data_IF_478685584493
#
_entry.id   IF_478685584493
#
_cell.length_a   1.000
_cell.length_b   1.000
_cell.length_c   1.000
_cell.angle_alpha   90.00
_cell.angle_beta   90.00
_cell.angle_gamma   90.00
#
_symmetry.space_group_name_H-M   'P 1'
#
loop_
_entity.id
_entity.type
_entity.pdbx_description
1 polymer ?
2 non-polymer ?
3 water ?
#
# COMPACT_ATOMS: atom_id res chain seq x y z
N UNK A 1 0.40 36.28 -10.44
CA UNK A 1 -0.56 35.86 -11.50
C UNK A 1 -1.03 34.43 -11.22
N UNK A 2 -2.20 34.08 -11.76
CA UNK A 2 -2.69 32.71 -11.63
C UNK A 2 -1.62 31.70 -12.05
N UNK A 3 -0.81 32.05 -13.05
CA UNK A 3 0.19 31.11 -13.54
C UNK A 3 1.23 30.81 -12.46
N UNK A 4 1.73 31.85 -11.78
CA UNK A 4 2.69 31.65 -10.70
C UNK A 4 2.17 30.64 -9.68
N UNK A 5 0.94 30.84 -9.21
CA UNK A 5 0.39 29.93 -8.21
C UNK A 5 0.29 28.50 -8.76
N UNK A 6 -0.15 28.37 -10.01
CA UNK A 6 -0.34 27.03 -10.57
C UNK A 6 1.01 26.31 -10.69
N UNK A 7 2.01 26.96 -11.30
CA UNK A 7 3.31 26.33 -11.42
C UNK A 7 3.88 25.97 -10.06
N UNK A 8 3.61 26.81 -9.07
CA UNK A 8 4.04 26.51 -7.71
C UNK A 8 3.38 25.23 -7.20
N UNK A 9 2.04 25.15 -7.28
CA UNK A 9 1.33 23.93 -6.86
C UNK A 9 1.89 22.71 -7.61
N UNK A 10 2.20 22.88 -8.90
CA UNK A 10 2.72 21.76 -9.68
C UNK A 10 4.07 21.31 -9.16
N UNK A 11 4.94 22.25 -8.83
CA UNK A 11 6.23 21.84 -8.29
C UNK A 11 6.07 21.07 -6.98
N UNK A 12 5.09 21.46 -6.16
CA UNK A 12 4.84 20.76 -4.90
C UNK A 12 4.31 19.35 -5.14
N UNK A 13 3.39 19.20 -6.10
CA UNK A 13 2.86 17.89 -6.45
C UNK A 13 3.97 16.97 -6.94
N UNK A 14 4.80 17.47 -7.86
CA UNK A 14 5.87 16.64 -8.40
C UNK A 14 6.90 16.28 -7.35
N UNK A 15 7.19 17.18 -6.41
CA UNK A 15 8.11 16.81 -5.33
C UNK A 15 7.51 15.71 -4.46
N UNK A 16 6.22 15.81 -4.14
CA UNK A 16 5.56 14.77 -3.39
C UNK A 16 5.53 13.46 -4.19
N UNK A 17 5.24 13.56 -5.48
CA UNK A 17 5.20 12.35 -6.30
C UNK A 17 6.55 11.67 -6.32
N UNK A 18 7.62 12.45 -6.41
CA UNK A 18 8.95 11.85 -6.43
C UNK A 18 9.24 11.03 -5.15
N UNK A 19 8.82 11.54 -4.00
CA UNK A 19 8.99 10.80 -2.74
C UNK A 19 8.21 9.50 -2.81
N UNK A 20 6.96 9.57 -3.26
CA UNK A 20 6.14 8.37 -3.41
C UNK A 20 6.75 7.37 -4.36
N UNK A 21 7.33 7.84 -5.47
CA UNK A 21 7.97 6.96 -6.43
C UNK A 21 9.15 6.25 -5.77
N UNK A 22 9.92 6.95 -4.95
CA UNK A 22 11.00 6.28 -4.22
C UNK A 22 10.44 5.20 -3.32
N UNK A 23 9.31 5.44 -2.65
CA UNK A 23 8.72 4.40 -1.80
C UNK A 23 8.23 3.20 -2.63
N UNK A 24 7.60 3.51 -3.79
CA UNK A 24 7.15 2.47 -4.70
C UNK A 24 8.29 1.63 -5.21
N UNK A 25 9.42 2.26 -5.50
CA UNK A 25 10.62 1.50 -5.92
C UNK A 25 11.13 0.59 -4.83
N UNK A 26 11.16 1.05 -3.59
CA UNK A 26 11.67 0.23 -2.51
C UNK A 26 10.73 -0.94 -2.27
N UNK A 27 9.41 -0.71 -2.33
CA UNK A 27 8.51 -1.81 -2.11
C UNK A 27 8.56 -2.83 -3.24
N UNK A 28 8.73 -2.34 -4.47
CA UNK A 28 8.81 -3.24 -5.62
C UNK A 28 10.06 -4.11 -5.53
N UNK A 29 11.18 -3.50 -5.16
CA UNK A 29 12.41 -4.28 -4.99
C UNK A 29 12.25 -5.29 -3.87
N UNK A 30 11.57 -4.95 -2.78
CA UNK A 30 11.38 -5.90 -1.72
C UNK A 30 10.45 -7.05 -2.12
N UNK A 31 9.42 -6.75 -2.94
CA UNK A 31 8.56 -7.79 -3.49
C UNK A 31 9.36 -8.74 -4.37
N UNK A 32 10.21 -8.18 -5.23
CA UNK A 32 11.05 -9.04 -6.06
C UNK A 32 11.90 -9.98 -5.21
N UNK A 33 12.46 -9.47 -4.11
CA UNK A 33 13.28 -10.30 -3.23
C UNK A 33 12.45 -11.39 -2.56
N UNK A 34 11.25 -11.05 -2.06
CA UNK A 34 10.41 -12.04 -1.44
C UNK A 34 9.98 -13.10 -2.44
N UNK A 35 9.69 -12.67 -3.65
CA UNK A 35 9.31 -13.58 -4.73
C UNK A 35 10.45 -14.56 -5.04
N UNK A 36 11.65 -14.04 -5.19
CA UNK A 36 12.81 -14.92 -5.41
C UNK A 36 12.99 -15.92 -4.28
N UNK A 37 12.80 -15.48 -3.03
CA UNK A 37 13.01 -16.30 -1.85
C UNK A 37 11.86 -17.23 -1.52
N UNK A 38 10.74 -17.12 -2.22
CA UNK A 38 9.59 -17.97 -2.00
C UNK A 38 8.84 -17.68 -0.72
N UNK A 39 8.93 -16.43 -0.25
CA UNK A 39 8.35 -16.02 1.02
C UNK A 39 7.00 -15.39 0.69
N UNK A 40 5.96 -16.22 0.62
CA UNK A 40 4.69 -15.79 0.03
C UNK A 40 4.02 -14.72 0.86
N UNK A 41 4.05 -14.88 2.19
CA UNK A 41 3.38 -13.91 3.05
C UNK A 41 4.10 -12.57 2.99
N UNK A 42 5.43 -12.58 2.96
CA UNK A 42 6.17 -11.34 2.80
C UNK A 42 5.82 -10.68 1.47
N UNK A 43 5.79 -11.49 0.40
CA UNK A 43 5.46 -10.96 -0.91
C UNK A 43 4.09 -10.27 -0.89
N UNK A 44 3.11 -10.89 -0.22
CA UNK A 44 1.78 -10.30 -0.17
C UNK A 44 1.83 -8.93 0.47
N UNK A 45 2.59 -8.79 1.57
CA UNK A 45 2.70 -7.51 2.27
C UNK A 45 3.33 -6.47 1.37
N UNK A 46 4.41 -6.82 0.68
CA UNK A 46 5.08 -5.85 -0.15
C UNK A 46 4.25 -5.48 -1.37
N UNK A 47 3.52 -6.44 -1.93
CA UNK A 47 2.65 -6.11 -3.05
C UNK A 47 1.55 -5.17 -2.62
N UNK A 48 1.02 -5.34 -1.41
CA UNK A 48 0.01 -4.42 -0.95
C UNK A 48 0.59 -3.04 -0.75
N UNK A 49 1.83 -2.96 -0.25
CA UNK A 49 2.46 -1.67 -0.08
C UNK A 49 2.68 -1.00 -1.44
N UNK A 50 3.20 -1.76 -2.40
CA UNK A 50 3.38 -1.23 -3.73
C UNK A 50 2.08 -0.73 -4.32
N UNK A 51 1.01 -1.49 -4.17
CA UNK A 51 -0.28 -1.03 -4.69
C UNK A 51 -0.74 0.25 -4.04
N UNK A 52 -0.50 0.41 -2.74
CA UNK A 52 -0.90 1.64 -2.09
C UNK A 52 -0.07 2.82 -2.61
N UNK A 53 1.24 2.67 -2.75
CA UNK A 53 2.03 3.75 -3.33
C UNK A 53 1.63 4.04 -4.76
N UNK A 54 1.37 2.98 -5.53
CA UNK A 54 1.00 3.19 -6.92
C UNK A 54 -0.31 3.96 -7.01
N UNK A 55 -1.27 3.66 -6.15
CA UNK A 55 -2.50 4.44 -6.12
C UNK A 55 -2.21 5.92 -5.84
N UNK A 56 -1.26 6.22 -4.96
CA UNK A 56 -0.89 7.60 -4.66
C UNK A 56 -0.21 8.25 -5.86
N UNK A 57 0.69 7.54 -6.56
CA UNK A 57 1.25 8.07 -7.80
C UNK A 57 0.15 8.41 -8.78
N UNK A 58 -0.83 7.51 -8.93
CA UNK A 58 -1.92 7.71 -9.87
C UNK A 58 -2.63 9.02 -9.52
N UNK A 59 -2.86 9.24 -8.22
CA UNK A 59 -3.55 10.46 -7.78
C UNK A 59 -2.74 11.70 -8.11
N UNK A 60 -1.44 11.69 -7.84
CA UNK A 60 -0.61 12.81 -8.18
C UNK A 60 -0.58 13.06 -9.68
N UNK A 61 -0.56 12.00 -10.47
CA UNK A 61 -0.52 12.12 -11.92
C UNK A 61 -1.81 12.74 -12.46
N UNK A 62 -2.94 12.39 -11.84
CA UNK A 62 -4.20 13.08 -12.11
C UNK A 62 -4.12 14.56 -11.75
N UNK A 63 -3.65 14.87 -10.58
CA UNK A 63 -3.58 16.27 -10.15
C UNK A 63 -2.67 17.06 -11.07
N UNK A 64 -1.60 16.43 -11.55
CA UNK A 64 -0.67 17.11 -12.43
C UNK A 64 -1.32 17.47 -13.76
N UNK A 65 -2.08 16.55 -14.35
CA UNK A 65 -2.84 16.85 -15.55
C UNK A 65 -3.83 17.98 -15.27
N UNK A 66 -4.55 17.92 -14.14
CA UNK A 66 -5.54 18.96 -13.87
C UNK A 66 -4.89 20.34 -13.73
N UNK A 67 -3.74 20.41 -13.07
CA UNK A 67 -3.05 21.68 -12.89
C UNK A 67 -2.54 22.22 -14.21
N UNK A 68 -2.00 21.36 -15.06
CA UNK A 68 -1.49 21.82 -16.35
C UNK A 68 -2.63 22.26 -17.26
N UNK A 69 -3.76 21.52 -17.24
CA UNK A 69 -4.97 21.98 -17.91
C UNK A 69 -5.36 23.39 -17.47
N UNK A 70 -5.33 23.65 -16.16
CA UNK A 70 -5.66 24.98 -15.65
C UNK A 70 -4.63 26.02 -16.11
N UNK A 71 -3.36 25.65 -16.10
CA UNK A 71 -2.32 26.57 -16.56
C UNK A 71 -2.54 26.94 -18.02
N UNK A 72 -2.90 25.98 -18.84
CA UNK A 72 -3.16 26.23 -20.24
C UNK A 72 -4.32 27.20 -20.43
N UNK A 73 -5.34 27.12 -19.56
CA UNK A 73 -6.48 28.04 -19.67
C UNK A 73 -6.08 29.48 -19.38
N UNK A 74 -5.02 29.68 -18.61
CA UNK A 74 -4.54 31.04 -18.37
C UNK A 74 -3.38 31.34 -19.30
N UNK A 75 -3.43 30.81 -20.53
CA UNK A 75 -2.47 31.09 -21.58
C UNK A 75 -3.22 31.39 -22.87
N UNK A 76 -2.93 32.49 -23.61
CA UNK A 76 -3.59 32.75 -24.90
C UNK A 76 -2.91 32.00 -26.05
N UNK A 77 -1.84 31.24 -25.81
CA UNK A 77 -1.05 30.55 -26.82
C UNK A 77 -0.81 29.13 -26.34
N UNK A 78 -0.31 28.31 -27.27
CA UNK A 78 0.02 26.89 -27.08
C UNK A 78 1.32 26.72 -26.28
N UNK A 79 1.61 27.52 -25.23
CA UNK A 79 2.89 27.44 -24.53
C UNK A 79 2.94 26.22 -23.61
N UNK A 80 1.90 26.03 -22.79
CA UNK A 80 1.79 24.91 -21.86
C UNK A 80 1.23 23.67 -22.53
N UNK A 81 0.92 23.76 -23.83
CA UNK A 81 0.40 22.64 -24.58
C UNK A 81 1.30 21.42 -24.45
N UNK A 82 2.61 21.61 -24.62
CA UNK A 82 3.50 20.45 -24.64
C UNK A 82 3.63 19.83 -23.25
N UNK A 83 3.72 20.67 -22.20
CA UNK A 83 3.75 20.13 -20.84
C UNK A 83 2.50 19.30 -20.56
N UNK A 84 1.33 19.84 -20.90
CA UNK A 84 0.10 19.06 -20.71
C UNK A 84 0.13 17.74 -21.47
N UNK A 85 0.62 17.75 -22.72
CA UNK A 85 0.66 16.51 -23.50
C UNK A 85 1.57 15.48 -22.81
N UNK A 86 2.72 15.92 -22.32
CA UNK A 86 3.60 15.00 -21.59
C UNK A 86 2.88 14.45 -20.37
N UNK A 87 2.25 15.34 -19.61
CA UNK A 87 1.59 14.91 -18.37
C UNK A 87 0.46 13.95 -18.66
N UNK A 88 -0.26 14.13 -19.77
CA UNK A 88 -1.31 13.18 -20.11
C UNK A 88 -0.73 11.82 -20.51
N UNK A 89 0.41 11.81 -21.20
CA UNK A 89 1.05 10.53 -21.50
C UNK A 89 1.60 9.88 -20.24
N UNK A 90 2.16 10.69 -19.32
CA UNK A 90 2.57 10.18 -18.02
C UNK A 90 1.40 9.53 -17.29
N UNK A 91 0.25 10.20 -17.25
CA UNK A 91 -0.90 9.64 -16.55
C UNK A 91 -1.32 8.33 -17.20
N UNK A 92 -1.35 8.26 -18.53
CA UNK A 92 -1.74 7.04 -19.22
C UNK A 92 -0.82 5.89 -18.84
N UNK A 93 0.48 6.19 -18.78
CA UNK A 93 1.46 5.16 -18.48
C UNK A 93 1.36 4.71 -17.03
N UNK A 94 1.20 5.68 -16.11
CA UNK A 94 1.02 5.38 -14.69
C UNK A 94 -0.23 4.54 -14.46
N UNK A 95 -1.31 4.83 -15.20
CA UNK A 95 -2.51 4.02 -15.01
C UNK A 95 -2.35 2.63 -15.61
N UNK A 96 -1.55 2.50 -16.67
CA UNK A 96 -1.28 1.16 -17.17
C UNK A 96 -0.43 0.38 -16.19
N UNK A 97 0.52 1.07 -15.53
CA UNK A 97 1.30 0.40 -14.49
C UNK A 97 0.40 -0.05 -13.35
N UNK A 98 -0.58 0.80 -13.02
CA UNK A 98 -1.48 0.48 -11.93
C UNK A 98 -2.34 -0.76 -12.24
N UNK A 99 -2.89 -0.82 -13.46
CA UNK A 99 -3.69 -1.96 -13.87
C UNK A 99 -2.85 -3.24 -13.88
N UNK A 100 -1.63 -3.13 -14.36
CA UNK A 100 -0.76 -4.29 -14.46
C UNK A 100 -0.32 -4.77 -13.10
N UNK A 101 0.01 -3.85 -12.19
CA UNK A 101 0.27 -4.24 -10.81
C UNK A 101 -0.93 -4.92 -10.19
N UNK A 102 -2.15 -4.41 -10.45
CA UNK A 102 -3.37 -5.06 -9.91
C UNK A 102 -3.45 -6.51 -10.39
N UNK A 103 -3.17 -6.73 -11.69
CA UNK A 103 -3.19 -8.08 -12.23
C UNK A 103 -2.19 -8.95 -11.49
N UNK A 104 -1.01 -8.40 -11.20
CA UNK A 104 0.02 -9.16 -10.48
C UNK A 104 -0.42 -9.50 -9.06
N UNK A 105 -0.97 -8.51 -8.34
CA UNK A 105 -1.47 -8.74 -6.99
C UNK A 105 -2.54 -9.84 -6.96
N UNK A 106 -3.49 -9.79 -7.90
CA UNK A 106 -4.52 -10.82 -7.96
C UNK A 106 -3.91 -12.18 -8.27
N UNK A 107 -2.97 -12.22 -9.21
CA UNK A 107 -2.39 -13.49 -9.60
C UNK A 107 -1.64 -14.11 -8.43
N UNK A 108 -0.90 -13.30 -7.68
CA UNK A 108 -0.24 -13.80 -6.48
C UNK A 108 -1.24 -14.35 -5.47
N UNK A 109 -2.36 -13.66 -5.25
CA UNK A 109 -3.34 -14.12 -4.29
C UNK A 109 -4.01 -15.39 -4.76
N UNK A 110 -4.11 -15.56 -6.08
CA UNK A 110 -4.71 -16.73 -6.70
C UNK A 110 -3.71 -17.87 -6.84
N UNK A 111 -2.44 -17.62 -6.55
CA UNK A 111 -1.41 -18.63 -6.72
C UNK A 111 -1.17 -19.00 -8.16
N UNK A 112 -1.27 -18.03 -9.08
CA UNK A 112 -1.05 -18.23 -10.50
C UNK A 112 0.25 -17.54 -10.90
N UNK A 113 1.36 -18.27 -10.79
CA UNK A 113 2.67 -17.66 -10.96
C UNK A 113 2.93 -17.20 -12.39
N UNK A 114 2.42 -17.91 -13.38
CA UNK A 114 2.65 -17.55 -14.79
C UNK A 114 2.11 -16.13 -15.01
N UNK A 115 0.87 -15.90 -14.61
CA UNK A 115 0.24 -14.60 -14.76
C UNK A 115 0.96 -13.57 -13.91
N UNK A 116 1.38 -13.96 -12.70
CA UNK A 116 2.03 -13.00 -11.82
C UNK A 116 3.31 -12.45 -12.44
N UNK A 117 4.19 -13.35 -12.91
CA UNK A 117 5.48 -12.93 -13.40
C UNK A 117 5.32 -12.05 -14.62
N UNK A 118 4.38 -12.40 -15.50
CA UNK A 118 4.19 -11.62 -16.71
C UNK A 118 3.74 -10.20 -16.37
N UNK A 119 2.77 -10.10 -15.47
CA UNK A 119 2.26 -8.78 -15.07
C UNK A 119 3.29 -8.02 -14.25
N UNK A 120 3.94 -8.68 -13.30
CA UNK A 120 4.94 -7.97 -12.51
C UNK A 120 6.04 -7.41 -13.38
N UNK A 121 6.51 -8.18 -14.36
CA UNK A 121 7.56 -7.69 -15.23
C UNK A 121 7.07 -6.58 -16.13
N UNK A 122 5.81 -6.64 -16.58
CA UNK A 122 5.24 -5.55 -17.35
C UNK A 122 5.17 -4.27 -16.50
N UNK A 123 4.77 -4.42 -15.23
CA UNK A 123 4.69 -3.27 -14.32
C UNK A 123 6.03 -2.61 -14.18
N UNK A 124 7.09 -3.40 -14.01
CA UNK A 124 8.40 -2.82 -13.88
C UNK A 124 8.77 -2.02 -15.13
N UNK A 125 8.48 -2.57 -16.32
CA UNK A 125 8.79 -1.86 -17.56
C UNK A 125 7.98 -0.59 -17.71
N UNK A 126 6.72 -0.61 -17.32
CA UNK A 126 5.92 0.60 -17.38
C UNK A 126 6.43 1.66 -16.42
N UNK A 127 6.90 1.25 -15.24
CA UNK A 127 7.50 2.20 -14.33
C UNK A 127 8.69 2.93 -14.94
N UNK A 128 9.55 2.20 -15.64
CA UNK A 128 10.67 2.86 -16.29
C UNK A 128 10.20 3.81 -17.38
N UNK A 129 9.17 3.41 -18.15
CA UNK A 129 8.63 4.33 -19.12
C UNK A 129 8.04 5.57 -18.45
N UNK A 130 7.34 5.37 -17.33
CA UNK A 130 6.77 6.51 -16.63
C UNK A 130 7.86 7.42 -16.10
N UNK A 131 8.96 6.85 -15.64
CA UNK A 131 10.05 7.65 -15.11
C UNK A 131 10.66 8.56 -16.17
N UNK A 132 10.81 8.06 -17.39
CA UNK A 132 11.25 8.89 -18.51
C UNK A 132 10.33 10.08 -18.72
N UNK A 133 9.02 9.84 -18.69
CA UNK A 133 8.08 10.94 -18.86
C UNK A 133 8.12 11.91 -17.68
N UNK A 134 8.21 11.38 -16.46
CA UNK A 134 8.28 12.25 -15.29
C UNK A 134 9.46 13.21 -15.39
N UNK A 135 10.64 12.70 -15.75
CA UNK A 135 11.81 13.58 -15.87
C UNK A 135 11.65 14.54 -17.03
N UNK A 136 11.04 14.10 -18.12
CA UNK A 136 10.78 15.01 -19.21
C UNK A 136 9.86 16.12 -18.78
N UNK A 137 8.85 15.78 -17.97
CA UNK A 137 7.93 16.81 -17.54
C UNK A 137 8.62 17.83 -16.64
N UNK A 138 9.44 17.36 -15.70
CA UNK A 138 10.18 18.28 -14.84
C UNK A 138 11.02 19.25 -15.65
N UNK A 139 11.68 18.77 -16.71
CA UNK A 139 12.50 19.69 -17.50
C UNK A 139 11.64 20.73 -18.19
N UNK A 140 10.50 20.31 -18.73
CA UNK A 140 9.60 21.25 -19.39
C UNK A 140 9.10 22.31 -18.42
N UNK A 141 8.81 21.90 -17.18
CA UNK A 141 8.33 22.87 -16.21
C UNK A 141 9.40 23.85 -15.78
N UNK A 142 10.66 23.42 -15.74
CA UNK A 142 11.74 24.37 -15.45
C UNK A 142 11.75 25.48 -16.49
N UNK A 143 11.54 25.12 -17.75
CA UNK A 143 11.55 26.08 -18.84
C UNK A 143 10.36 27.02 -18.78
N UNK A 144 9.33 26.69 -18.00
CA UNK A 144 8.19 27.56 -17.79
C UNK A 144 8.32 28.38 -16.53
N UNK A 145 9.02 27.89 -15.51
CA UNK A 145 9.11 28.54 -14.20
C UNK A 145 10.05 29.74 -14.19
N UNK A 146 10.70 30.05 -15.31
CA UNK A 146 11.71 31.11 -15.30
C UNK A 146 11.10 32.48 -15.16
N UNK A 147 9.90 32.69 -15.71
CA UNK A 147 9.28 34.02 -15.75
C UNK A 147 9.22 34.67 -14.37
N UNK B 1 -8.80 -22.56 17.01
CA UNK B 1 -8.01 -23.08 15.86
C UNK B 1 -7.62 -21.97 14.88
N UNK B 2 -6.77 -22.32 13.92
CA UNK B 2 -6.45 -21.38 12.85
C UNK B 2 -7.69 -21.03 12.06
N UNK B 3 -8.54 -22.04 11.81
CA UNK B 3 -9.79 -21.86 11.09
C UNK B 3 -10.61 -20.72 11.66
N UNK B 4 -10.83 -20.74 12.98
CA UNK B 4 -11.71 -19.76 13.60
C UNK B 4 -11.09 -18.36 13.54
N UNK B 5 -9.78 -18.27 13.67
CA UNK B 5 -9.10 -16.99 13.48
C UNK B 5 -9.31 -16.46 12.07
N UNK B 6 -9.11 -17.33 11.07
CA UNK B 6 -9.28 -16.90 9.68
C UNK B 6 -10.69 -16.41 9.44
N UNK B 7 -11.68 -17.20 9.90
CA UNK B 7 -13.07 -16.84 9.66
C UNK B 7 -13.45 -15.54 10.35
N UNK B 8 -12.89 -15.28 11.54
CA UNK B 8 -13.20 -14.02 12.21
C UNK B 8 -12.56 -12.83 11.47
N UNK B 9 -11.31 -13.00 11.02
CA UNK B 9 -10.68 -11.93 10.25
C UNK B 9 -11.47 -11.68 8.97
N UNK B 10 -11.93 -12.74 8.33
CA UNK B 10 -12.73 -12.59 7.12
C UNK B 10 -14.00 -11.81 7.41
N UNK B 11 -14.70 -12.13 8.48
CA UNK B 11 -15.92 -11.40 8.80
C UNK B 11 -15.63 -9.92 9.01
N UNK B 12 -14.50 -9.61 9.65
CA UNK B 12 -14.11 -8.22 9.88
C UNK B 12 -13.76 -7.53 8.57
N UNK B 13 -13.02 -8.20 7.70
CA UNK B 13 -12.67 -7.60 6.41
C UNK B 13 -13.94 -7.27 5.61
N UNK B 14 -14.86 -8.23 5.53
CA UNK B 14 -16.08 -8.00 4.76
C UNK B 14 -16.96 -6.91 5.37
N UNK B 15 -16.97 -6.77 6.68
CA UNK B 15 -17.72 -5.67 7.31
C UNK B 15 -17.08 -4.34 6.97
N UNK B 16 -15.75 -4.27 6.98
CA UNK B 16 -15.09 -3.04 6.63
C UNK B 16 -15.28 -2.73 5.15
N UNK B 17 -15.21 -3.76 4.32
CA UNK B 17 -15.42 -3.58 2.88
C UNK B 17 -16.82 -3.08 2.61
N UNK B 18 -17.82 -3.59 3.34
CA UNK B 18 -19.17 -3.11 3.09
C UNK B 18 -19.29 -1.60 3.35
N UNK B 19 -18.66 -1.10 4.40
CA UNK B 19 -18.71 0.33 4.65
C UNK B 19 -18.00 1.10 3.55
N UNK B 20 -16.85 0.61 3.10
CA UNK B 20 -16.13 1.28 2.03
C UNK B 20 -16.95 1.30 0.75
N UNK B 21 -17.65 0.21 0.47
CA UNK B 21 -18.52 0.15 -0.68
C UNK B 21 -19.64 1.18 -0.58
N UNK B 22 -20.21 1.35 0.62
CA UNK B 22 -21.20 2.42 0.78
C UNK B 22 -20.60 3.78 0.52
N UNK B 23 -19.37 4.02 0.99
CA UNK B 23 -18.73 5.29 0.76
C UNK B 23 -18.48 5.50 -0.73
N UNK B 24 -18.03 4.42 -1.40
CA UNK B 24 -17.82 4.49 -2.84
C UNK B 24 -19.11 4.82 -3.57
N UNK B 25 -20.20 4.17 -3.20
CA UNK B 25 -21.48 4.44 -3.85
C UNK B 25 -21.90 5.89 -3.69
N UNK B 26 -21.71 6.45 -2.51
CA UNK B 26 -22.10 7.84 -2.30
C UNK B 26 -21.22 8.79 -3.08
N UNK B 27 -19.91 8.53 -3.14
CA UNK B 27 -19.05 9.37 -3.93
C UNK B 27 -19.40 9.27 -5.42
N UNK B 28 -19.73 8.09 -5.90
CA UNK B 28 -20.10 7.90 -7.30
C UNK B 28 -21.37 8.66 -7.63
N UNK B 29 -22.37 8.60 -6.75
CA UNK B 29 -23.60 9.36 -6.98
C UNK B 29 -23.33 10.86 -6.96
N UNK B 30 -22.46 11.33 -6.06
CA UNK B 30 -22.12 12.74 -6.01
C UNK B 30 -21.39 13.17 -7.28
N UNK B 31 -20.50 12.31 -7.80
CA UNK B 31 -19.80 12.61 -9.05
C UNK B 31 -20.76 12.70 -10.22
N UNK B 32 -21.72 11.79 -10.26
CA UNK B 32 -22.71 11.85 -11.34
C UNK B 32 -23.51 13.16 -11.29
N UNK B 33 -23.88 13.60 -10.08
CA UNK B 33 -24.64 14.85 -9.94
C UNK B 33 -23.77 16.03 -10.37
N UNK B 34 -22.49 16.03 -9.99
CA UNK B 34 -21.62 17.14 -10.37
C UNK B 34 -21.41 17.16 -11.87
N UNK B 35 -21.31 15.99 -12.47
CA UNK B 35 -21.16 15.91 -13.92
C UNK B 35 -22.39 16.49 -14.62
N UNK B 36 -23.57 16.07 -14.20
CA UNK B 36 -24.78 16.58 -14.84
C UNK B 36 -24.93 18.08 -14.66
N UNK B 37 -24.53 18.61 -13.50
CA UNK B 37 -24.61 20.04 -13.23
C UNK B 37 -23.47 20.83 -13.85
N UNK B 38 -22.48 20.17 -14.44
CA UNK B 38 -21.35 20.85 -15.04
C UNK B 38 -20.37 21.45 -14.08
N UNK B 39 -20.31 20.97 -12.83
CA UNK B 39 -19.42 21.54 -11.84
C UNK B 39 -18.13 20.73 -11.83
N UNK B 40 -17.18 21.14 -12.66
CA UNK B 40 -15.98 20.32 -12.91
C UNK B 40 -15.09 20.19 -11.69
N UNK B 41 -14.98 21.24 -10.88
CA UNK B 41 -14.13 21.14 -9.69
C UNK B 41 -14.75 20.21 -8.66
N UNK B 42 -16.08 20.27 -8.51
CA UNK B 42 -16.73 19.33 -7.60
C UNK B 42 -16.56 17.91 -8.13
N UNK B 43 -16.71 17.73 -9.43
CA UNK B 43 -16.55 16.41 -10.01
C UNK B 43 -15.15 15.85 -9.76
N UNK B 44 -14.13 16.71 -9.91
CA UNK B 44 -12.77 16.24 -9.62
C UNK B 44 -12.65 15.75 -8.19
N UNK B 45 -13.21 16.48 -7.23
CA UNK B 45 -13.13 16.09 -5.84
C UNK B 45 -13.77 14.75 -5.59
N UNK B 46 -14.98 14.56 -6.15
CA UNK B 46 -15.69 13.32 -5.93
C UNK B 46 -15.03 12.15 -6.64
N UNK B 47 -14.51 12.38 -7.84
CA UNK B 47 -13.78 11.31 -8.52
C UNK B 47 -12.57 10.89 -7.73
N UNK B 48 -11.86 11.84 -7.15
CA UNK B 48 -10.70 11.49 -6.33
C UNK B 48 -11.13 10.69 -5.11
N UNK B 49 -12.24 11.05 -4.50
CA UNK B 49 -12.74 10.25 -3.37
C UNK B 49 -13.12 8.85 -3.84
N UNK B 50 -13.82 8.75 -4.96
CA UNK B 50 -14.18 7.45 -5.49
C UNK B 50 -12.94 6.59 -5.74
N UNK B 51 -11.93 7.19 -6.36
CA UNK B 51 -10.71 6.42 -6.65
C UNK B 51 -10.06 5.92 -5.37
N UNK B 52 -10.06 6.73 -4.31
CA UNK B 52 -9.49 6.28 -3.05
C UNK B 52 -10.28 5.14 -2.45
N UNK B 53 -11.62 5.25 -2.41
CA UNK B 53 -12.43 4.18 -1.90
C UNK B 53 -12.28 2.92 -2.75
N UNK B 54 -12.25 3.08 -4.07
CA UNK B 54 -12.07 1.94 -4.94
C UNK B 54 -10.75 1.24 -4.64
N UNK B 55 -9.68 1.99 -4.42
CA UNK B 55 -8.40 1.34 -4.10
C UNK B 55 -8.51 0.55 -2.81
N UNK B 56 -9.28 1.07 -1.85
CA UNK B 56 -9.51 0.33 -0.60
C UNK B 56 -10.33 -0.93 -0.83
N UNK B 57 -11.39 -0.86 -1.65
CA UNK B 57 -12.14 -2.07 -1.97
C UNK B 57 -11.24 -3.09 -2.64
N UNK B 58 -10.36 -2.64 -3.54
CA UNK B 58 -9.44 -3.55 -4.23
C UNK B 58 -8.59 -4.30 -3.20
N UNK B 59 -8.11 -3.57 -2.20
CA UNK B 59 -7.27 -4.18 -1.17
C UNK B 59 -8.06 -5.17 -0.33
N UNK B 60 -9.28 -4.82 0.07
CA UNK B 60 -10.08 -5.75 0.86
C UNK B 60 -10.40 -7.01 0.05
N UNK B 61 -10.67 -6.85 -1.25
CA UNK B 61 -10.96 -8.01 -2.09
C UNK B 61 -9.77 -8.95 -2.19
N UNK B 62 -8.56 -8.40 -2.25
CA UNK B 62 -7.34 -9.19 -2.25
C UNK B 62 -7.20 -9.91 -0.92
N UNK B 63 -7.40 -9.19 0.19
CA UNK B 63 -7.32 -9.79 1.51
C UNK B 63 -8.32 -10.93 1.65
N UNK B 64 -9.53 -10.76 1.10
CA UNK B 64 -10.56 -11.78 1.19
C UNK B 64 -10.14 -13.05 0.47
N UNK B 65 -9.58 -12.91 -0.74
CA UNK B 65 -9.04 -14.08 -1.46
C UNK B 65 -7.93 -14.74 -0.66
N UNK B 66 -6.99 -13.96 -0.13
CA UNK B 66 -5.91 -14.59 0.63
C UNK B 66 -6.43 -15.35 1.84
N UNK B 67 -7.43 -14.82 2.54
CA UNK B 67 -7.94 -15.49 3.73
C UNK B 67 -8.69 -16.75 3.37
N UNK B 68 -9.50 -16.70 2.31
CA UNK B 68 -10.20 -17.90 1.87
C UNK B 68 -9.25 -18.93 1.28
N UNK B 69 -8.20 -18.49 0.59
CA UNK B 69 -7.16 -19.43 0.15
C UNK B 69 -6.55 -20.13 1.34
N UNK B 70 -6.25 -19.39 2.41
CA UNK B 70 -5.72 -19.99 3.62
C UNK B 70 -6.71 -20.99 4.22
N UNK B 71 -7.99 -20.65 4.25
CA UNK B 71 -8.97 -21.56 4.83
C UNK B 71 -9.05 -22.85 4.05
N UNK B 72 -8.98 -22.76 2.72
CA UNK B 72 -9.06 -23.95 1.87
C UNK B 72 -7.85 -24.85 2.09
N UNK B 73 -6.71 -24.27 2.43
CA UNK B 73 -5.53 -25.09 2.69
C UNK B 73 -5.72 -25.89 3.97
N UNK B 74 -6.36 -25.29 4.98
CA UNK B 74 -6.53 -25.99 6.24
C UNK B 74 -7.70 -26.98 6.19
N UNK B 75 -8.78 -26.67 5.46
CA UNK B 75 -9.86 -27.63 5.21
C UNK B 75 -10.17 -27.73 3.73
N UNK B 76 -9.54 -28.67 3.04
CA UNK B 76 -9.78 -28.79 1.60
C UNK B 76 -11.08 -29.50 1.29
N UNK B 77 -12.18 -28.76 1.24
CA UNK B 77 -13.50 -29.29 0.94
C UNK B 77 -14.13 -28.45 -0.16
N UNK B 78 -15.37 -28.79 -0.53
CA UNK B 78 -16.06 -28.07 -1.59
C UNK B 78 -16.56 -26.71 -1.12
N UNK B 79 -17.04 -26.61 0.12
CA UNK B 79 -17.53 -25.32 0.60
C UNK B 79 -16.41 -24.30 0.63
N UNK B 80 -15.21 -24.70 1.08
CA UNK B 80 -14.07 -23.80 1.04
C UNK B 80 -13.68 -23.50 -0.40
N UNK B 81 -13.71 -24.51 -1.28
CA UNK B 81 -13.48 -24.26 -2.69
C UNK B 81 -14.50 -23.28 -3.25
N UNK B 82 -15.78 -23.48 -2.90
CA UNK B 82 -16.82 -22.62 -3.45
C UNK B 82 -16.57 -21.18 -3.03
N UNK B 83 -16.39 -20.96 -1.73
CA UNK B 83 -16.18 -19.61 -1.23
C UNK B 83 -15.00 -18.95 -1.93
N UNK B 84 -13.89 -19.69 -2.06
CA UNK B 84 -12.71 -19.09 -2.70
C UNK B 84 -12.99 -18.74 -4.17
N UNK B 85 -13.67 -19.63 -4.89
CA UNK B 85 -13.99 -19.33 -6.28
C UNK B 85 -14.81 -18.04 -6.41
N UNK B 86 -15.81 -17.87 -5.55
CA UNK B 86 -16.60 -16.64 -5.56
C UNK B 86 -15.72 -15.43 -5.25
N UNK B 87 -14.86 -15.56 -4.24
CA UNK B 87 -14.01 -14.42 -3.87
C UNK B 87 -13.06 -14.06 -5.00
N UNK B 88 -12.58 -15.06 -5.74
CA UNK B 88 -11.67 -14.75 -6.85
C UNK B 88 -12.42 -14.05 -7.98
N UNK B 89 -13.67 -14.45 -8.24
CA UNK B 89 -14.48 -13.75 -9.24
C UNK B 89 -14.82 -12.34 -8.78
N UNK B 90 -15.14 -12.17 -7.50
CA UNK B 90 -15.34 -10.83 -6.95
C UNK B 90 -14.11 -9.97 -7.17
N UNK B 91 -12.93 -10.52 -6.89
CA UNK B 91 -11.72 -9.74 -7.04
C UNK B 91 -11.51 -9.35 -8.50
N UNK B 92 -11.72 -10.29 -9.41
CA UNK B 92 -11.59 -9.97 -10.83
C UNK B 92 -12.51 -8.83 -11.22
N UNK B 93 -13.74 -8.84 -10.71
CA UNK B 93 -14.73 -7.83 -11.08
C UNK B 93 -14.39 -6.48 -10.48
N UNK B 94 -13.95 -6.49 -9.22
CA UNK B 94 -13.52 -5.27 -8.58
C UNK B 94 -12.36 -4.65 -9.33
N UNK B 95 -11.41 -5.46 -9.77
CA UNK B 95 -10.25 -4.89 -10.48
C UNK B 95 -10.65 -4.36 -11.85
N UNK B 96 -11.64 -5.00 -12.48
CA UNK B 96 -12.17 -4.45 -13.71
C UNK B 96 -12.87 -3.10 -13.48
N UNK B 97 -13.66 -3.00 -12.41
CA UNK B 97 -14.21 -1.69 -12.02
C UNK B 97 -13.11 -0.66 -11.76
N UNK B 98 -12.06 -1.08 -11.08
CA UNK B 98 -10.98 -0.15 -10.75
C UNK B 98 -10.32 0.40 -12.00
N UNK B 99 -10.02 -0.46 -12.98
CA UNK B 99 -9.38 0.00 -14.21
C UNK B 99 -10.31 0.92 -14.99
N UNK B 100 -11.61 0.64 -14.95
CA UNK B 100 -12.59 1.45 -15.64
C UNK B 100 -12.76 2.80 -14.98
N UNK B 101 -12.75 2.84 -13.66
CA UNK B 101 -12.76 4.13 -12.98
C UNK B 101 -11.51 4.93 -13.32
N UNK B 102 -10.35 4.27 -13.39
CA UNK B 102 -9.14 4.97 -13.80
C UNK B 102 -9.33 5.66 -15.15
N UNK B 103 -9.92 4.94 -16.11
CA UNK B 103 -10.14 5.54 -17.42
C UNK B 103 -11.05 6.75 -17.31
N UNK B 104 -12.06 6.65 -16.46
CA UNK B 104 -12.98 7.78 -16.30
C UNK B 104 -12.31 8.97 -15.63
N UNK B 105 -11.50 8.72 -14.59
CA UNK B 105 -10.81 9.80 -13.91
C UNK B 105 -9.86 10.51 -14.86
N UNK B 106 -9.10 9.74 -15.66
CA UNK B 106 -8.19 10.38 -16.59
C UNK B 106 -8.94 11.17 -17.64
N UNK B 107 -10.03 10.64 -18.14
CA UNK B 107 -10.79 11.35 -19.16
C UNK B 107 -11.32 12.66 -18.61
N UNK B 108 -11.83 12.65 -17.37
CA UNK B 108 -12.29 13.91 -16.77
C UNK B 108 -11.15 14.90 -16.62
N UNK B 109 -9.96 14.43 -16.25
CA UNK B 109 -8.85 15.35 -16.09
C UNK B 109 -8.39 15.90 -17.44
N UNK B 110 -8.46 15.07 -18.48
CA UNK B 110 -8.06 15.42 -19.86
C UNK B 110 -9.13 16.23 -20.57
N UNK B 111 -10.29 16.42 -19.95
CA UNK B 111 -11.40 17.08 -20.62
C UNK B 111 -11.90 16.32 -21.84
N UNK B 112 -12.19 15.03 -21.65
CA UNK B 112 -12.67 14.13 -22.71
C UNK B 112 -13.96 13.48 -22.18
N UNK B 113 -15.09 14.20 -22.27
CA UNK B 113 -16.31 13.69 -21.68
C UNK B 113 -16.84 12.45 -22.39
N UNK B 114 -16.68 12.34 -23.70
CA UNK B 114 -17.17 11.14 -24.38
C UNK B 114 -16.56 9.90 -23.73
N UNK B 115 -15.24 9.90 -23.50
CA UNK B 115 -14.63 8.77 -22.82
C UNK B 115 -15.08 8.68 -21.37
N UNK B 116 -15.18 9.84 -20.69
CA UNK B 116 -15.57 9.83 -19.28
C UNK B 116 -16.92 9.18 -19.08
N UNK B 117 -17.93 9.62 -19.85
CA UNK B 117 -19.30 9.15 -19.62
C UNK B 117 -19.43 7.66 -19.88
N UNK B 118 -18.81 7.19 -20.97
CA UNK B 118 -18.84 5.78 -21.31
C UNK B 118 -18.18 4.95 -20.20
N UNK B 119 -16.98 5.39 -19.77
CA UNK B 119 -16.28 4.65 -18.75
C UNK B 119 -17.00 4.73 -17.41
N UNK B 120 -17.52 5.91 -17.06
CA UNK B 120 -18.26 6.00 -15.81
C UNK B 120 -19.47 5.04 -15.80
N UNK B 121 -20.20 4.96 -16.90
CA UNK B 121 -21.35 4.06 -16.89
C UNK B 121 -20.92 2.60 -16.87
N UNK B 122 -19.78 2.29 -17.48
CA UNK B 122 -19.22 0.96 -17.39
C UNK B 122 -18.82 0.64 -15.95
N UNK B 123 -18.23 1.61 -15.27
CA UNK B 123 -17.83 1.43 -13.87
C UNK B 123 -19.02 1.11 -13.00
N UNK B 124 -20.11 1.85 -13.17
CA UNK B 124 -21.30 1.58 -12.36
C UNK B 124 -21.82 0.16 -12.59
N UNK B 125 -21.84 -0.28 -13.85
CA UNK B 125 -22.29 -1.63 -14.15
C UNK B 125 -21.40 -2.67 -13.48
N UNK B 126 -20.09 -2.46 -13.54
CA UNK B 126 -19.19 -3.43 -12.92
C UNK B 126 -19.35 -3.42 -11.41
N UNK B 127 -19.58 -2.24 -10.83
CA UNK B 127 -19.86 -2.19 -9.40
C UNK B 127 -21.09 -3.01 -9.01
N UNK B 128 -22.14 -2.93 -9.80
CA UNK B 128 -23.31 -3.73 -9.46
C UNK B 128 -23.03 -5.20 -9.65
N UNK B 129 -22.23 -5.59 -10.66
CA UNK B 129 -21.84 -6.97 -10.80
C UNK B 129 -21.04 -7.44 -9.59
N UNK B 130 -20.15 -6.57 -9.09
CA UNK B 130 -19.37 -6.95 -7.92
C UNK B 130 -20.26 -7.11 -6.70
N UNK B 131 -21.24 -6.23 -6.54
CA UNK B 131 -22.17 -6.35 -5.43
C UNK B 131 -22.89 -7.70 -5.42
N UNK B 132 -23.30 -8.19 -6.58
CA UNK B 132 -23.92 -9.51 -6.68
C UNK B 132 -23.01 -10.59 -6.11
N UNK B 133 -21.73 -10.57 -6.51
CA UNK B 133 -20.77 -11.54 -6.00
C UNK B 133 -20.50 -11.35 -4.52
N UNK B 134 -20.50 -10.10 -4.07
CA UNK B 134 -20.25 -9.82 -2.65
C UNK B 134 -21.34 -10.43 -1.79
N UNK B 135 -22.60 -10.24 -2.19
CA UNK B 135 -23.70 -10.84 -1.44
C UNK B 135 -23.69 -12.36 -1.54
N UNK B 136 -23.31 -12.91 -2.70
CA UNK B 136 -23.19 -14.35 -2.82
C UNK B 136 -22.11 -14.89 -1.89
N UNK B 137 -21.01 -14.16 -1.77
CA UNK B 137 -19.95 -14.60 -0.87
C UNK B 137 -20.42 -14.57 0.58
N UNK B 138 -21.13 -13.51 0.98
CA UNK B 138 -21.67 -13.47 2.34
C UNK B 138 -22.55 -14.69 2.61
N UNK B 139 -23.38 -15.09 1.64
CA UNK B 139 -24.26 -16.23 1.87
C UNK B 139 -23.46 -17.52 2.00
N UNK B 140 -22.37 -17.63 1.26
CA UNK B 140 -21.52 -18.80 1.34
C UNK B 140 -20.80 -18.86 2.68
N UNK B 141 -20.43 -17.70 3.24
CA UNK B 141 -19.71 -17.70 4.50
C UNK B 141 -20.61 -18.04 5.68
N UNK B 142 -21.92 -17.85 5.53
CA UNK B 142 -22.85 -18.34 6.55
C UNK B 142 -22.80 -19.86 6.64
N UNK B 143 -22.81 -20.54 5.48
CA UNK B 143 -22.64 -21.99 5.48
C UNK B 143 -21.31 -22.41 6.08
N UNK B 144 -20.27 -21.56 5.95
CA UNK B 144 -18.96 -21.90 6.50
C UNK B 144 -18.84 -21.55 7.99
N UNK B 145 -19.47 -20.45 8.42
CA UNK B 145 -19.35 -20.04 9.81
C UNK B 145 -20.24 -20.83 10.76
N UNK B 146 -21.50 -20.42 10.93
CA UNK B 146 -22.38 -20.92 11.98
C UNK B 146 -22.11 -22.39 12.29
N UNK B 147 -21.75 -23.14 11.26
CA UNK B 147 -21.18 -24.47 11.41
C UNK B 147 -19.97 -24.44 12.37
N UNK C 1 -12.80 -14.00 28.95
CA UNK C 1 -12.11 -13.40 30.14
C UNK C 1 -11.36 -12.13 29.78
N UNK C 2 -10.73 -11.54 30.80
CA UNK C 2 -9.80 -10.45 30.55
C UNK C 2 -8.57 -10.95 29.79
N UNK C 3 -8.10 -12.14 30.15
CA UNK C 3 -6.92 -12.70 29.51
C UNK C 3 -7.11 -12.83 28.00
N UNK C 4 -8.31 -13.22 27.56
CA UNK C 4 -8.53 -13.40 26.13
C UNK C 4 -8.49 -12.07 25.38
N UNK C 5 -9.07 -11.01 25.95
CA UNK C 5 -8.98 -9.70 25.32
C UNK C 5 -7.51 -9.27 25.19
N UNK C 6 -6.72 -9.47 26.26
CA UNK C 6 -5.34 -9.02 26.20
C UNK C 6 -4.57 -9.77 25.12
N UNK C 7 -4.74 -11.09 25.08
CA UNK C 7 -4.07 -11.88 24.05
C UNK C 7 -4.50 -11.44 22.67
N UNK C 8 -5.78 -11.12 22.48
CA UNK C 8 -6.23 -10.67 21.18
C UNK C 8 -5.55 -9.36 20.80
N UNK C 9 -5.43 -8.44 21.75
CA UNK C 9 -4.73 -7.20 21.43
C UNK C 9 -3.26 -7.48 21.16
N UNK C 10 -2.64 -8.39 21.91
CA UNK C 10 -1.25 -8.72 21.63
C UNK C 10 -1.09 -9.30 20.22
N UNK C 11 -1.99 -10.20 19.85
CA UNK C 11 -1.94 -10.76 18.50
C UNK C 11 -2.01 -9.67 17.44
N UNK C 12 -2.91 -8.70 17.62
CA UNK C 12 -3.04 -7.62 16.66
C UNK C 12 -1.79 -6.76 16.62
N UNK C 13 -1.19 -6.51 17.79
CA UNK C 13 0.01 -5.69 17.84
C UNK C 13 1.17 -6.38 17.13
N UNK C 14 1.40 -7.65 17.41
CA UNK C 14 2.49 -8.38 16.76
C UNK C 14 2.24 -8.53 15.25
N UNK C 15 0.99 -8.70 14.82
CA UNK C 15 0.72 -8.71 13.37
C UNK C 15 1.11 -7.38 12.73
N UNK C 16 0.70 -6.27 13.34
CA UNK C 16 1.02 -4.96 12.81
C UNK C 16 2.52 -4.74 12.84
N UNK C 17 3.15 -5.16 13.93
CA UNK C 17 4.60 -5.00 14.04
C UNK C 17 5.32 -5.77 12.96
N UNK C 18 4.81 -6.93 12.60
CA UNK C 18 5.50 -7.72 11.58
C UNK C 18 5.46 -6.99 10.25
N UNK C 19 4.33 -6.37 9.91
CA UNK C 19 4.24 -5.59 8.69
C UNK C 19 5.20 -4.41 8.75
N UNK C 20 5.26 -3.71 9.88
CA UNK C 20 6.16 -2.58 10.00
C UNK C 20 7.62 -3.02 9.86
N UNK C 21 7.96 -4.17 10.42
CA UNK C 21 9.32 -4.69 10.30
C UNK C 21 9.64 -4.95 8.83
N UNK C 22 8.68 -5.49 8.08
CA UNK C 22 8.91 -5.67 6.65
C UNK C 22 9.17 -4.34 5.95
N UNK C 23 8.40 -3.30 6.31
CA UNK C 23 8.61 -1.99 5.73
C UNK C 23 9.99 -1.44 6.10
N UNK C 24 10.40 -1.64 7.36
CA UNK C 24 11.71 -1.22 7.82
C UNK C 24 12.80 -1.93 7.02
N UNK C 25 12.63 -3.22 6.78
CA UNK C 25 13.62 -3.97 6.02
C UNK C 25 13.71 -3.46 4.59
N UNK C 26 12.58 -3.13 3.97
CA UNK C 26 12.59 -2.64 2.60
C UNK C 26 13.26 -1.29 2.53
N UNK C 27 12.95 -0.39 3.47
CA UNK C 27 13.58 0.92 3.44
C UNK C 27 15.08 0.83 3.67
N UNK C 28 15.49 -0.09 4.55
CA UNK C 28 16.91 -0.27 4.87
C UNK C 28 17.65 -0.78 3.65
N UNK C 29 17.07 -1.77 2.97
CA UNK C 29 17.70 -2.27 1.75
C UNK C 29 17.79 -1.18 0.70
N UNK C 30 16.78 -0.32 0.60
CA UNK C 30 16.80 0.74 -0.38
C UNK C 30 17.88 1.78 -0.03
N UNK C 31 18.04 2.04 1.26
CA UNK C 31 19.12 2.93 1.70
C UNK C 31 20.49 2.33 1.36
N UNK C 32 20.64 1.03 1.59
CA UNK C 32 21.91 0.37 1.24
C UNK C 32 22.20 0.51 -0.24
N UNK C 33 21.18 0.33 -1.06
CA UNK C 33 21.36 0.43 -2.51
C UNK C 33 21.72 1.84 -2.91
N UNK C 34 21.06 2.85 -2.34
CA UNK C 34 21.37 4.23 -2.68
C UNK C 34 22.78 4.60 -2.22
N UNK C 35 23.16 4.14 -1.03
CA UNK C 35 24.54 4.32 -0.53
C UNK C 35 25.55 3.74 -1.49
N UNK C 36 25.35 2.49 -1.91
CA UNK C 36 26.29 1.87 -2.84
C UNK C 36 26.31 2.59 -4.18
N UNK C 37 25.18 3.13 -4.63
CA UNK C 37 25.08 3.79 -5.92
C UNK C 37 25.46 5.27 -5.86
N UNK C 38 25.83 5.78 -4.69
CA UNK C 38 26.18 7.18 -4.52
C UNK C 38 25.07 8.16 -4.84
N UNK C 39 23.84 7.81 -4.50
CA UNK C 39 22.69 8.69 -4.71
C UNK C 39 22.30 9.25 -3.35
N UNK C 40 22.93 10.37 -2.98
CA UNK C 40 22.83 10.91 -1.62
C UNK C 40 21.43 11.39 -1.27
N UNK C 41 20.72 11.95 -2.23
CA UNK C 41 19.36 12.40 -1.92
C UNK C 41 18.41 11.23 -1.73
N UNK C 42 18.55 10.18 -2.56
CA UNK C 42 17.77 8.97 -2.36
C UNK C 42 18.10 8.38 -1.01
N UNK C 43 19.39 8.35 -0.64
CA UNK C 43 19.79 7.77 0.64
C UNK C 43 19.15 8.52 1.80
N UNK C 44 19.14 9.85 1.72
CA UNK C 44 18.55 10.65 2.78
C UNK C 44 17.07 10.31 2.95
N UNK C 45 16.33 10.23 1.85
CA UNK C 45 14.91 9.90 1.90
C UNK C 45 14.70 8.53 2.52
N UNK C 46 15.46 7.55 2.08
CA UNK C 46 15.26 6.22 2.59
C UNK C 46 15.69 6.07 4.06
N UNK C 47 16.69 6.82 4.51
CA UNK C 47 17.03 6.81 5.91
C UNK C 47 15.88 7.39 6.72
N UNK C 48 15.27 8.47 6.22
CA UNK C 48 14.13 9.06 6.90
C UNK C 48 12.98 8.06 6.97
N UNK C 49 12.75 7.30 5.89
CA UNK C 49 11.70 6.31 5.90
C UNK C 49 11.99 5.19 6.88
N UNK C 50 13.22 4.69 6.88
CA UNK C 50 13.61 3.67 7.81
C UNK C 50 13.40 4.15 9.24
N UNK C 51 13.81 5.39 9.52
CA UNK C 51 13.64 5.91 10.87
C UNK C 51 12.18 5.97 11.26
N UNK C 52 11.30 6.27 10.33
CA UNK C 52 9.89 6.34 10.65
C UNK C 52 9.38 4.95 11.03
N UNK C 53 9.73 3.92 10.24
CA UNK C 53 9.30 2.58 10.58
C UNK C 53 9.97 2.10 11.86
N UNK C 54 11.24 2.45 12.07
CA UNK C 54 11.91 2.10 13.31
C UNK C 54 11.18 2.67 14.51
N UNK C 55 10.78 3.93 14.44
CA UNK C 55 10.01 4.53 15.54
C UNK C 55 8.71 3.78 15.78
N UNK C 56 8.04 3.32 14.73
CA UNK C 56 6.82 2.56 14.90
C UNK C 56 7.10 1.20 15.52
N UNK C 57 8.19 0.52 15.11
CA UNK C 57 8.55 -0.74 15.75
C UNK C 57 8.77 -0.51 17.24
N UNK C 58 9.48 0.58 17.57
CA UNK C 58 9.75 0.91 18.97
C UNK C 58 8.43 1.02 19.75
N UNK C 59 7.44 1.68 19.17
CA UNK C 59 6.16 1.83 19.84
C UNK C 59 5.43 0.51 19.99
N UNK C 60 5.45 -0.34 18.96
CA UNK C 60 4.85 -1.67 19.10
C UNK C 60 5.54 -2.46 20.20
N UNK C 61 6.87 -2.31 20.36
CA UNK C 61 7.59 -2.99 21.43
C UNK C 61 7.16 -2.50 22.80
N UNK C 62 7.01 -1.19 22.96
CA UNK C 62 6.47 -0.61 24.19
C UNK C 62 5.11 -1.23 24.49
N UNK C 63 4.24 -1.24 23.50
CA UNK C 63 2.86 -1.71 23.70
C UNK C 63 2.84 -3.19 24.07
N UNK C 64 3.80 -3.96 23.54
CA UNK C 64 3.86 -5.39 23.85
C UNK C 64 4.29 -5.63 25.29
N UNK C 65 5.27 -4.84 25.77
CA UNK C 65 5.71 -4.93 27.15
C UNK C 65 4.56 -4.62 28.08
N UNK C 66 3.85 -3.54 27.81
CA UNK C 66 2.69 -3.14 28.62
C UNK C 66 1.65 -4.24 28.65
N UNK C 67 1.31 -4.79 27.49
CA UNK C 67 0.24 -5.79 27.43
C UNK C 67 0.62 -7.07 28.13
N UNK C 68 1.87 -7.50 28.01
CA UNK C 68 2.29 -8.74 28.68
C UNK C 68 2.29 -8.55 30.19
N UNK C 69 2.66 -7.37 30.69
CA UNK C 69 2.60 -7.15 32.13
C UNK C 69 1.14 -7.23 32.58
N UNK C 70 0.22 -6.72 31.76
CA UNK C 70 -1.21 -6.78 32.07
C UNK C 70 -1.65 -8.22 32.12
N UNK C 71 -1.23 -9.01 31.12
CA UNK C 71 -1.59 -10.42 31.09
C UNK C 71 -1.08 -11.18 32.31
N UNK C 72 0.13 -10.86 32.77
CA UNK C 72 0.64 -11.55 33.96
C UNK C 72 -0.24 -11.34 35.18
N UNK C 73 -0.93 -10.20 35.26
CA UNK C 73 -1.72 -9.92 36.45
C UNK C 73 -3.02 -10.71 36.43
N UNK C 74 -3.63 -10.84 35.26
CA UNK C 74 -4.94 -11.47 35.14
C UNK C 74 -4.87 -12.95 34.79
N UNK C 75 -3.71 -13.42 34.31
CA UNK C 75 -3.54 -14.82 33.91
C UNK C 75 -2.10 -15.23 34.17
N UNK C 76 -1.72 -15.37 35.43
CA UNK C 76 -0.35 -15.79 35.74
C UNK C 76 0.00 -17.08 35.01
N UNK C 77 1.27 -17.20 34.65
CA UNK C 77 1.77 -18.26 33.79
C UNK C 77 3.25 -18.02 33.56
N UNK C 78 4.09 -19.03 33.79
CA UNK C 78 5.52 -18.85 33.54
C UNK C 78 5.78 -18.52 32.08
N UNK C 79 4.89 -18.91 31.18
CA UNK C 79 5.06 -18.58 29.77
C UNK C 79 4.87 -17.08 29.53
N UNK C 80 3.89 -16.46 30.18
CA UNK C 80 3.73 -15.02 30.02
C UNK C 80 4.88 -14.28 30.67
N UNK C 81 5.37 -14.78 31.82
CA UNK C 81 6.58 -14.23 32.42
C UNK C 81 7.73 -14.28 31.43
N UNK C 82 7.81 -15.40 30.69
CA UNK C 82 8.85 -15.60 29.69
C UNK C 82 8.71 -14.62 28.54
N UNK C 83 7.48 -14.42 28.07
CA UNK C 83 7.26 -13.49 26.97
C UNK C 83 7.65 -12.08 27.38
N UNK C 84 7.33 -11.69 28.61
CA UNK C 84 7.65 -10.33 29.04
C UNK C 84 9.15 -10.10 29.07
N UNK C 85 9.93 -11.07 29.54
CA UNK C 85 11.38 -10.86 29.56
C UNK C 85 11.93 -10.74 28.14
N UNK C 86 11.42 -11.56 27.20
CA UNK C 86 11.83 -11.45 25.80
C UNK C 86 11.44 -10.07 25.25
N UNK C 87 10.20 -9.68 25.50
CA UNK C 87 9.70 -8.38 25.00
C UNK C 87 10.53 -7.22 25.54
N UNK C 88 11.00 -7.31 26.79
CA UNK C 88 11.81 -6.25 27.36
C UNK C 88 13.20 -6.20 26.74
N UNK C 89 13.78 -7.36 26.45
CA UNK C 89 15.03 -7.40 25.72
C UNK C 89 14.85 -6.89 24.30
N UNK C 90 13.74 -7.24 23.65
CA UNK C 90 13.46 -6.67 22.34
C UNK C 90 13.38 -5.14 22.41
N UNK C 91 12.63 -4.61 23.40
CA UNK C 91 12.52 -3.16 23.53
C UNK C 91 13.89 -2.50 23.70
N UNK C 92 14.76 -3.06 24.53
CA UNK C 92 16.11 -2.51 24.64
C UNK C 92 16.84 -2.54 23.31
N UNK C 93 16.66 -3.63 22.55
CA UNK C 93 17.42 -3.80 21.32
C UNK C 93 16.94 -2.86 20.22
N UNK C 94 15.62 -2.72 20.07
CA UNK C 94 15.11 -1.79 19.05
C UNK C 94 15.46 -0.36 19.39
N UNK C 95 15.50 0.00 20.67
CA UNK C 95 15.94 1.33 21.03
C UNK C 95 17.39 1.56 20.66
N UNK C 96 18.23 0.52 20.84
CA UNK C 96 19.63 0.60 20.44
C UNK C 96 19.75 0.75 18.92
N UNK C 97 18.89 0.03 18.19
CA UNK C 97 18.86 0.20 16.74
C UNK C 97 18.47 1.62 16.34
N UNK C 98 17.49 2.20 17.05
CA UNK C 98 17.09 3.57 16.77
C UNK C 98 18.23 4.54 16.98
N UNK C 99 18.96 4.40 18.10
CA UNK C 99 20.11 5.26 18.37
C UNK C 99 21.13 5.17 17.24
N UNK C 100 21.47 3.96 16.82
CA UNK C 100 22.45 3.81 15.75
C UNK C 100 21.92 4.34 14.42
N UNK C 101 20.63 4.16 14.13
CA UNK C 101 20.07 4.78 12.95
C UNK C 101 20.13 6.29 13.02
N UNK C 102 19.89 6.87 14.20
CA UNK C 102 20.02 8.30 14.37
C UNK C 102 21.44 8.77 14.10
N UNK C 103 22.43 8.02 14.59
CA UNK C 103 23.82 8.34 14.29
C UNK C 103 24.07 8.31 12.80
N UNK C 104 23.53 7.30 12.10
CA UNK C 104 23.68 7.22 10.65
C UNK C 104 23.01 8.40 9.95
N UNK C 105 21.82 8.81 10.42
CA UNK C 105 21.14 9.95 9.83
C UNK C 105 21.99 11.19 9.96
N UNK C 106 22.58 11.41 11.15
CA UNK C 106 23.38 12.60 11.39
C UNK C 106 24.66 12.56 10.57
N UNK C 107 25.25 11.39 10.46
CA UNK C 107 26.48 11.24 9.67
C UNK C 107 26.20 11.47 8.20
N UNK C 108 25.09 10.96 7.67
CA UNK C 108 24.73 11.28 6.29
C UNK C 108 24.49 12.77 6.12
N UNK C 109 23.82 13.40 7.08
CA UNK C 109 23.57 14.82 7.00
C UNK C 109 24.86 15.60 7.01
N UNK C 110 25.82 15.16 7.83
CA UNK C 110 27.11 15.82 7.93
C UNK C 110 27.99 15.47 6.75
N UNK C 111 27.62 14.45 6.02
CA UNK C 111 28.46 13.92 4.96
C UNK C 111 29.74 13.39 5.54
N UNK C 112 29.62 12.43 6.47
CA UNK C 112 30.76 11.86 7.20
C UNK C 112 30.67 10.35 6.98
N UNK C 113 31.22 9.90 5.85
CA UNK C 113 31.07 8.51 5.45
C UNK C 113 31.62 7.54 6.49
N UNK C 114 32.67 7.93 7.20
CA UNK C 114 33.29 6.97 8.12
C UNK C 114 32.38 6.70 9.32
N UNK C 115 31.83 7.76 9.94
CA UNK C 115 30.84 7.53 10.98
C UNK C 115 29.62 6.81 10.40
N UNK C 116 29.20 7.19 9.19
CA UNK C 116 28.01 6.59 8.62
C UNK C 116 28.16 5.08 8.48
N UNK C 117 29.27 4.63 7.93
CA UNK C 117 29.43 3.21 7.65
C UNK C 117 29.38 2.40 8.94
N UNK C 118 30.04 2.88 10.00
CA UNK C 118 30.04 2.13 11.25
C UNK C 118 28.63 2.06 11.81
N UNK C 119 27.94 3.21 11.82
CA UNK C 119 26.60 3.26 12.39
C UNK C 119 25.63 2.39 11.60
N UNK C 120 25.66 2.51 10.27
CA UNK C 120 24.77 1.71 9.45
C UNK C 120 25.01 0.22 9.60
N UNK C 121 26.29 -0.19 9.68
CA UNK C 121 26.54 -1.60 9.92
C UNK C 121 26.01 -2.06 11.27
N UNK C 122 26.17 -1.22 12.30
CA UNK C 122 25.69 -1.59 13.63
C UNK C 122 24.17 -1.68 13.62
N UNK C 123 23.54 -0.79 12.87
CA UNK C 123 22.08 -0.82 12.75
C UNK C 123 21.60 -2.14 12.19
N UNK C 124 22.22 -2.60 11.10
CA UNK C 124 21.86 -3.87 10.51
C UNK C 124 22.04 -5.02 11.50
N UNK C 125 23.17 -5.05 12.22
CA UNK C 125 23.41 -6.12 13.18
C UNK C 125 22.36 -6.11 14.30
N UNK C 126 22.03 -4.92 14.82
CA UNK C 126 20.97 -4.83 15.82
C UNK C 126 19.63 -5.27 15.27
N UNK C 127 19.31 -4.91 14.03
CA UNK C 127 18.09 -5.40 13.42
C UNK C 127 18.01 -6.93 13.44
N UNK C 128 19.14 -7.59 13.16
CA UNK C 128 19.16 -9.05 13.19
C UNK C 128 18.97 -9.58 14.61
N UNK C 129 19.66 -8.96 15.57
CA UNK C 129 19.44 -9.32 16.96
C UNK C 129 17.97 -9.19 17.32
N UNK C 130 17.32 -8.12 16.88
CA UNK C 130 15.94 -7.90 17.26
C UNK C 130 15.02 -8.86 16.56
N UNK C 131 15.30 -9.16 15.29
CA UNK C 131 14.50 -10.12 14.59
C UNK C 131 14.53 -11.49 15.29
N UNK C 132 15.70 -11.89 15.79
CA UNK C 132 15.80 -13.12 16.56
C UNK C 132 14.93 -13.04 17.81
N UNK C 133 14.95 -11.91 18.50
CA UNK C 133 14.09 -11.76 19.65
C UNK C 133 12.62 -11.75 19.26
N UNK C 134 12.28 -11.12 18.14
CA UNK C 134 10.90 -11.06 17.71
C UNK C 134 10.37 -12.44 17.42
N UNK C 135 11.19 -13.31 16.82
CA UNK C 135 10.72 -14.66 16.50
C UNK C 135 10.47 -15.47 17.78
N UNK C 136 11.39 -15.39 18.74
CA UNK C 136 11.14 -16.03 20.02
C UNK C 136 9.82 -15.57 20.61
N UNK C 137 9.57 -14.26 20.54
CA UNK C 137 8.34 -13.72 21.11
C UNK C 137 7.13 -14.29 20.40
N UNK C 138 7.18 -14.38 19.08
CA UNK C 138 6.05 -14.93 18.33
C UNK C 138 5.76 -16.37 18.75
N UNK C 139 6.82 -17.16 18.97
CA UNK C 139 6.59 -18.56 19.32
C UNK C 139 6.14 -18.70 20.77
N UNK C 140 6.63 -17.85 21.67
CA UNK C 140 6.06 -17.79 23.00
C UNK C 140 4.59 -17.40 22.95
N UNK C 141 4.24 -16.42 22.11
CA UNK C 141 2.83 -16.02 21.99
C UNK C 141 1.97 -17.16 21.44
N UNK C 142 2.50 -17.91 20.48
CA UNK C 142 1.79 -19.08 19.98
C UNK C 142 1.59 -20.10 21.09
N UNK C 143 2.64 -20.39 21.86
CA UNK C 143 2.52 -21.31 22.98
C UNK C 143 1.57 -20.77 24.05
N UNK C 144 1.29 -19.47 24.02
CA UNK C 144 0.37 -18.84 24.97
C UNK C 144 -1.06 -18.84 24.42
N UNK C 145 -1.21 -18.72 23.10
CA UNK C 145 -2.53 -18.78 22.50
C UNK C 145 -3.12 -20.18 22.52
N UNK C 146 -2.30 -21.21 22.72
CA UNK C 146 -2.76 -22.59 22.77
C UNK C 146 -2.86 -23.12 24.19
N UNK C 147 -2.48 -22.31 25.19
CA UNK C 147 -2.82 -22.60 26.58
C UNK C 147 -4.18 -22.00 26.88
#
# INVERSE_FOLDING_TARGET
SDAQEILSRLNSVLEAAWKTILNLASATDAAEKAYKEGREEDLATYLDQAASYQSQVDQYAVETVRLLAELKKVFPDEEADRALQIAEKLLKTVQEASKTLDTAVAAAANGDEETFAKAFNQFVSLGNQADTLFTQLQRTLTNLNKK
SDAQEILSRLNSVLEAAWKTILNLASATDAAEKAYKEGREEDLATYLDQAASYQSQVDQYAVETVRLLAELKKVFPDEEADRALQIAEKLLKTVQEASKTLDTAVAAAANGDEETFAKAFNQFVSLGNQADTLFTQLQRTLTNLNKK
SDAQEILSRLNSVLEAAWKTILNLASATDAAEKAYKEGREEDLATYLDQAASYQSQVDQYAVETVRLLAELKKVFPDEEADRALQIAEKLLKTVQEASKTLDTAVAAAANGDEETFAKAFNQFVSLGNQADTLFTQLQRTLTNLNKK
#
